data_IF_898938861701
#
_entry.id   IF_898938861701
#
_cell.length_a   1.000
_cell.length_b   1.000
_cell.length_c   1.000
_cell.angle_alpha   90.00
_cell.angle_beta   90.00
_cell.angle_gamma   90.00
#
_symmetry.space_group_name_H-M   'P 1'
#
loop_
_entity.id
_entity.type
_entity.pdbx_description
1 polymer ?
#
# COMPACT_ATOMS: atom_id res chain seq x y z
N UNK A 1 21.65 6.98 29.06
CA UNK A 1 21.56 7.79 30.17
C UNK A 1 20.51 6.66 30.87
N UNK A 2 21.82 6.21 31.82
CA UNK A 2 20.74 6.23 33.78
C UNK A 2 22.05 5.04 34.12
N UNK A 3 22.76 5.61 34.85
CA UNK A 3 23.45 5.23 36.22
C UNK A 3 22.69 5.09 37.80
N UNK A 4 22.43 4.02 38.09
CA UNK A 4 21.81 4.45 39.91
C UNK A 4 22.52 2.56 40.52
N UNK A 5 23.70 2.61 40.90
CA UNK A 5 24.21 2.73 42.37
C UNK A 5 22.90 1.67 42.97
N UNK A 6 24.32 0.79 44.05
CA UNK A 6 24.20 0.80 45.37
C UNK A 6 25.18 -0.69 45.70
N UNK A 7 26.08 0.02 46.10
CA UNK A 7 26.48 -0.66 47.79
C UNK A 7 26.83 -1.76 48.07
N UNK A 8 28.15 -1.90 48.63
CA UNK A 8 28.16 -2.59 49.98
C UNK A 8 29.59 -2.49 50.15
N UNK A 9 30.32 -1.70 51.19
CA UNK A 9 31.83 -1.03 51.97
C UNK A 9 31.73 -2.03 52.93
N UNK A 10 32.87 -3.38 53.56
CA UNK A 10 33.55 -3.98 54.28
C UNK A 10 34.59 -3.91 54.76
N UNK A 11 34.85 -2.66 55.43
CA UNK A 11 35.82 -1.92 56.25
C UNK A 11 36.49 -2.93 57.11
N UNK A 12 37.23 -3.24 56.49
CA UNK A 12 38.11 -4.60 57.59
C UNK A 12 38.68 -3.52 59.20
N UNK A 13 38.24 -3.59 60.04
CA UNK A 13 38.80 -3.35 61.42
C UNK A 13 39.11 -4.05 62.20
N UNK A 14 39.96 -4.66 62.40
CA UNK A 14 40.42 -5.36 63.04
C UNK A 14 41.60 -4.67 64.42
N UNK A 15 40.99 -3.99 65.48
CA UNK A 15 42.11 -3.45 66.96
C UNK A 15 43.16 -4.60 66.62
N UNK A 16 44.40 -4.03 66.45
CA UNK A 16 45.58 -4.49 67.59
C UNK A 16 45.86 -3.70 68.88
N UNK A 17 45.08 -4.42 70.33
CA UNK A 17 45.10 -4.31 71.90
C UNK A 17 46.01 -5.29 72.31
N UNK A 18 47.22 -5.10 72.79
CA UNK A 18 47.99 -5.80 73.30
C UNK A 18 47.45 -5.86 75.19
N UNK A 19 47.72 -7.34 75.70
CA UNK A 19 47.98 -7.54 76.63
C UNK A 19 49.51 -7.78 77.02
N UNK A 20 49.90 -7.30 77.84
CA UNK A 20 51.87 -7.65 78.45
C UNK A 20 51.20 -8.25 79.62
N UNK A 21 51.44 -9.50 80.41
CA UNK A 21 51.26 -9.89 81.52
C UNK A 21 52.41 -10.67 81.93
N UNK A 22 53.51 -10.30 82.25
CA UNK A 22 54.21 -11.18 84.04
C UNK A 22 54.31 -12.45 83.69
N UNK A 23 55.33 -13.01 83.74
CA UNK A 23 55.71 -14.16 84.03
C UNK A 23 55.75 -14.28 85.97
N UNK A 24 54.95 -15.31 86.35
CA UNK A 24 55.27 -15.63 87.88
C UNK A 24 54.87 -17.02 87.85
N UNK A 25 55.36 -17.57 89.06
CA UNK A 25 55.91 -18.99 88.87
C UNK A 25 54.58 -19.99 89.80
N UNK A 26 54.84 -21.12 89.43
CA UNK A 26 54.34 -22.35 90.57
C UNK A 26 53.00 -22.61 90.60
N UNK A 27 52.15 -24.31 90.63
CA UNK A 27 51.61 -24.90 90.73
C UNK A 27 50.40 -24.82 89.55
N UNK A 28 50.96 -25.72 88.82
CA UNK A 28 49.45 -26.72 88.01
C UNK A 28 49.85 -27.79 87.10
N UNK A 29 50.38 -28.99 87.68
CA UNK A 29 50.50 -30.13 86.62
C UNK A 29 49.25 -30.59 86.29
N UNK A 30 48.00 -31.23 87.33
CA UNK A 30 46.96 -31.90 86.69
C UNK A 30 46.23 -31.36 86.50
N UNK A 31 45.35 -30.19 86.55
CA UNK A 31 44.70 -28.93 85.62
C UNK A 31 44.21 -29.32 84.18
N UNK A 32 45.86 -29.26 83.59
CA UNK A 32 46.03 -29.57 82.49
C UNK A 32 46.09 -30.28 81.27
N UNK A 33 45.97 -31.70 81.99
CA UNK A 33 44.99 -32.93 81.55
C UNK A 33 43.97 -32.67 81.41
N UNK A 34 43.17 -32.68 82.15
CA UNK A 34 41.36 -32.32 81.96
C UNK A 34 40.78 -31.10 81.04
N UNK A 35 41.64 -30.05 81.54
CA UNK A 35 41.84 -29.00 80.44
C UNK A 35 41.74 -28.80 79.17
N UNK A 36 43.16 -29.75 78.83
CA UNK A 36 43.58 -30.23 77.40
C UNK A 36 42.64 -31.02 76.58
N UNK A 37 42.15 -32.12 77.27
CA UNK A 37 41.09 -33.25 76.71
C UNK A 37 39.44 -32.05 76.28
N UNK A 38 39.11 -31.52 77.14
CA UNK A 38 38.28 -30.79 76.86
C UNK A 38 38.05 -29.76 75.80
N UNK A 39 38.95 -29.13 75.88
CA UNK A 39 39.95 -28.37 74.67
C UNK A 39 39.43 -29.12 73.14
N UNK A 40 40.14 -30.19 72.93
CA UNK A 40 40.18 -31.07 72.05
C UNK A 40 38.64 -31.13 71.63
N UNK A 41 38.02 -32.43 72.63
CA UNK A 41 36.67 -32.21 72.25
C UNK A 41 35.97 -31.46 71.89
N UNK A 42 36.14 -29.75 72.23
CA UNK A 42 35.12 -28.91 71.95
C UNK A 42 36.15 -28.47 70.31
N UNK A 43 37.31 -28.32 70.11
CA UNK A 43 37.77 -28.69 69.14
C UNK A 43 37.53 -29.21 67.73
N UNK A 44 37.33 -30.55 68.15
CA UNK A 44 36.96 -31.37 67.17
C UNK A 44 34.95 -31.11 66.67
N UNK A 45 33.88 -30.73 68.27
CA UNK A 45 32.88 -29.99 67.74
C UNK A 45 32.96 -29.10 67.15
N UNK A 46 34.14 -28.06 67.03
CA UNK A 46 33.76 -27.17 66.24
C UNK A 46 34.75 -27.12 64.47
N UNK A 47 35.52 -28.14 64.67
CA UNK A 47 35.34 -28.64 63.37
C UNK A 47 34.25 -29.34 62.62
N UNK A 48 33.83 -30.25 63.27
CA UNK A 48 32.48 -30.90 62.62
C UNK A 48 31.42 -30.04 62.18
N UNK A 49 30.95 -28.59 63.28
CA UNK A 49 29.84 -28.00 63.05
C UNK A 49 30.95 -26.78 61.79
N UNK A 50 32.18 -26.40 61.42
CA UNK A 50 32.70 -26.13 60.22
C UNK A 50 32.82 -26.81 59.18
N UNK A 51 32.93 -28.19 59.10
CA UNK A 51 32.48 -28.73 58.02
C UNK A 51 31.43 -28.91 57.39
N UNK A 52 30.54 -29.08 57.70
CA UNK A 52 28.75 -29.30 57.78
C UNK A 52 28.49 -28.19 57.61
N UNK A 53 28.85 -26.47 58.13
CA UNK A 53 28.62 -25.09 57.51
C UNK A 53 28.88 -25.33 56.12
N UNK A 54 30.51 -25.70 56.33
CA UNK A 54 30.83 -25.48 54.48
C UNK A 54 30.21 -26.35 53.26
N UNK A 55 29.51 -27.49 53.94
CA UNK A 55 29.06 -28.27 53.03
C UNK A 55 27.65 -28.02 53.15
N UNK A 56 26.92 -27.32 53.50
CA UNK A 56 25.28 -26.86 53.76
C UNK A 56 26.04 -25.54 52.52
N UNK A 57 27.23 -24.62 52.86
CA UNK A 57 27.19 -23.55 52.18
C UNK A 57 27.69 -23.87 50.68
N UNK A 58 28.18 -24.90 50.22
CA UNK A 58 28.25 -25.28 48.79
C UNK A 58 27.23 -26.24 48.36
N UNK A 59 26.22 -27.26 49.58
CA UNK A 59 25.39 -27.12 48.45
C UNK A 59 23.88 -26.30 48.28
N UNK A 60 24.11 -24.90 49.11
CA UNK A 60 23.52 -23.91 48.65
C UNK A 60 24.05 -23.17 47.23
N UNK A 61 24.97 -22.85 47.40
CA UNK A 61 25.77 -22.58 46.15
C UNK A 61 25.88 -23.77 44.49
N UNK A 62 25.81 -24.61 44.41
CA UNK A 62 25.17 -25.39 43.71
C UNK A 62 23.96 -25.56 43.21
N UNK A 63 22.69 -25.79 44.13
CA UNK A 63 21.47 -25.34 43.96
C UNK A 63 21.11 -23.94 43.38
N UNK A 64 21.63 -22.80 43.80
CA UNK A 64 21.45 -21.42 43.41
C UNK A 64 22.17 -21.40 42.03
N UNK A 65 23.41 -21.94 41.24
CA UNK A 65 23.77 -22.18 40.18
C UNK A 65 22.67 -22.80 39.27
N UNK A 66 22.01 -24.15 39.85
CA UNK A 66 21.28 -25.27 38.95
C UNK A 66 20.04 -24.04 38.85
N UNK A 67 19.41 -23.24 40.12
CA UNK A 67 18.34 -22.85 39.70
C UNK A 67 18.50 -21.70 38.66
N UNK A 68 19.76 -20.96 38.82
CA UNK A 68 19.96 -19.86 38.00
C UNK A 68 20.23 -20.04 36.73
N UNK A 69 20.54 -21.19 36.01
CA UNK A 69 21.12 -22.04 34.74
C UNK A 69 19.21 -22.73 34.00
N UNK A 70 18.50 -23.24 34.99
CA UNK A 70 17.12 -23.56 35.09
C UNK A 70 16.17 -22.28 34.32
N UNK A 71 16.44 -21.20 34.84
CA UNK A 71 15.86 -20.17 35.14
C UNK A 71 15.94 -18.98 33.38
N UNK A 72 17.41 -19.37 33.47
CA UNK A 72 18.19 -18.88 32.67
C UNK A 72 17.87 -19.71 31.38
N UNK A 73 17.51 -20.83 30.72
CA UNK A 73 17.01 -21.53 29.92
C UNK A 73 15.70 -21.70 29.71
N UNK A 74 15.13 -21.67 30.85
CA UNK A 74 13.67 -21.38 30.58
C UNK A 74 13.31 -19.49 30.07
N UNK A 75 14.01 -18.68 30.09
CA UNK A 75 13.67 -17.22 30.02
C UNK A 75 14.46 -17.23 28.63
N UNK A 76 15.32 -17.93 28.05
CA UNK A 76 15.61 -17.77 27.17
C UNK A 76 15.23 -18.62 25.69
N UNK A 77 13.97 -19.90 26.28
CA UNK A 77 13.36 -20.65 25.49
C UNK A 77 11.75 -19.98 25.44
N UNK A 78 11.63 -19.26 26.48
CA UNK A 78 10.14 -18.09 26.71
C UNK A 78 10.36 -17.23 25.30
N UNK A 79 11.77 -16.41 25.29
CA UNK A 79 11.81 -15.63 24.82
C UNK A 79 11.59 -15.86 22.90
N UNK A 80 12.75 -17.15 23.32
CA UNK A 80 13.02 -17.58 21.59
C UNK A 80 11.83 -17.65 21.14
N UNK A 81 10.41 -18.41 21.89
CA UNK A 81 9.12 -18.56 21.28
C UNK A 81 8.43 -17.70 21.12
N UNK A 82 8.31 -16.76 22.04
CA UNK A 82 7.29 -15.53 21.73
C UNK A 82 8.47 -14.58 20.71
N UNK A 83 8.97 -14.71 20.18
CA UNK A 83 9.96 -14.21 18.68
C UNK A 83 9.31 -14.72 17.77
N UNK A 84 9.37 -15.95 17.66
CA UNK A 84 8.82 -16.93 16.76
C UNK A 84 7.69 -16.80 16.18
N UNK A 85 6.84 -16.80 17.17
CA UNK A 85 5.26 -16.41 17.35
C UNK A 85 4.79 -15.30 17.16
N UNK A 86 5.94 -13.60 17.23
CA UNK A 86 5.96 -12.76 17.37
C UNK A 86 6.25 -12.64 15.97
N UNK A 87 7.02 -12.97 14.63
CA UNK A 87 7.29 -13.29 13.68
C UNK A 87 6.54 -13.65 12.67
N UNK A 88 5.78 -15.13 12.76
CA UNK A 88 4.81 -15.50 12.43
C UNK A 88 3.15 -14.71 12.32
N UNK A 89 2.94 -14.14 13.85
CA UNK A 89 2.17 -13.53 13.33
C UNK A 89 1.93 -12.09 12.38
N UNK A 90 3.32 -11.83 12.45
CA UNK A 90 3.77 -10.43 11.41
C UNK A 90 3.81 -10.81 10.23
N UNK A 91 3.89 -11.92 10.10
CA UNK A 91 4.03 -12.02 8.28
C UNK A 91 2.55 -12.72 7.77
N UNK A 92 1.47 -13.54 8.72
CA UNK A 92 0.40 -13.48 8.66
C UNK A 92 -0.32 -12.41 8.57
N UNK A 93 -0.02 -11.50 9.14
CA UNK A 93 -0.80 -10.14 9.28
C UNK A 93 -0.64 -9.43 7.82
N UNK A 94 1.05 -9.35 7.50
CA UNK A 94 1.43 -9.05 6.06
C UNK A 94 0.47 -9.69 5.16
N UNK A 95 0.59 -10.83 5.03
CA UNK A 95 -0.14 -11.33 4.05
C UNK A 95 -1.61 -11.22 3.92
N UNK A 96 -2.07 -11.24 5.06
CA UNK A 96 -3.61 -10.56 4.66
C UNK A 96 -3.82 -9.11 4.55
N UNK A 97 -2.78 -8.22 4.89
CA UNK A 97 -2.75 -7.14 4.50
C UNK A 97 -2.93 -6.91 2.92
N UNK A 98 -2.03 -7.77 2.41
CA UNK A 98 -1.32 -7.78 0.83
C UNK A 98 -2.75 -8.33 0.41
N UNK A 99 -3.19 -9.75 0.87
CA UNK A 99 -4.27 -9.86 -0.06
C UNK A 99 -5.37 -8.45 -0.28
N UNK A 100 -5.99 -8.51 1.04
CA UNK A 100 -6.60 -7.71 1.11
C UNK A 100 -6.69 -6.68 -0.03
N UNK A 101 -5.61 -5.49 0.11
CA UNK A 101 -5.21 -4.43 -0.50
C UNK A 101 -5.18 -5.02 -2.34
N UNK A 102 -4.44 -6.12 -2.60
CA UNK A 102 -4.78 -6.63 -4.10
C UNK A 102 -5.90 -6.60 -4.52
N UNK A 103 -7.18 -7.28 -3.34
CA UNK A 103 -8.46 -7.41 -3.53
C UNK A 103 -9.11 -5.95 -4.18
N UNK A 104 -9.02 -4.96 -3.16
CA UNK A 104 -9.56 -3.48 -3.08
C UNK A 104 -8.87 -3.02 -4.39
N UNK A 105 -7.74 -2.96 -4.35
CA UNK A 105 -7.13 -2.70 -5.74
C UNK A 105 -7.83 -2.82 -7.12
N UNK A 106 -7.79 -4.59 -7.09
CA UNK A 106 -8.82 -4.83 -8.24
C UNK A 106 -10.07 -4.44 -8.63
N UNK A 107 -10.86 -4.53 -7.32
CA UNK A 107 -12.17 -3.79 -7.28
C UNK A 107 -11.98 -2.52 -7.52
N UNK A 108 -11.76 -1.61 -7.18
CA UNK A 108 -11.50 0.13 -7.78
C UNK A 108 -11.30 0.27 -9.36
N UNK A 109 -10.43 -1.03 -9.68
CA UNK A 109 -10.19 -0.66 -11.29
C UNK A 109 -10.92 -1.35 -11.92
N UNK A 110 -11.80 -2.52 -11.41
CA UNK A 110 -12.96 -2.92 -12.23
C UNK A 110 -14.13 -2.35 -11.92
N UNK A 111 -14.64 -1.51 -11.13
CA UNK A 111 -15.62 -0.29 -11.00
C UNK A 111 -14.92 1.01 -11.59
N UNK A 112 -14.39 1.54 -11.58
CA UNK A 112 -13.30 2.62 -12.07
C UNK A 112 -13.92 2.30 -13.79
N UNK A 113 -13.53 1.05 -14.49
CA UNK A 113 -13.32 0.90 -15.77
C UNK A 113 -14.87 1.11 -16.64
N UNK A 114 -15.39 -0.11 -15.33
CA UNK A 114 -17.31 -0.18 -16.01
C UNK A 114 -17.43 1.41 -15.93
N UNK A 115 -17.11 2.16 -15.35
CA UNK A 115 -17.86 3.76 -15.51
C UNK A 115 -17.17 4.31 -16.90
N UNK A 116 -16.08 4.28 -17.20
CA UNK A 116 -14.86 5.19 -18.32
C UNK A 116 -15.82 4.27 -19.19
N UNK A 117 -15.97 2.90 -19.51
CA UNK A 117 -16.49 2.39 -20.45
C UNK A 117 -17.87 2.40 -21.08
N UNK A 118 -18.38 2.50 -20.03
CA UNK A 118 -20.03 3.41 -19.91
C UNK A 118 -20.13 4.90 -20.88
N UNK A 119 -19.06 5.27 -19.67
CA UNK A 119 -19.08 6.80 -20.35
C UNK A 119 -18.60 6.76 -21.97
N UNK A 120 -17.93 6.17 -22.31
CA UNK A 120 -17.35 6.03 -23.70
C UNK A 120 -17.97 6.02 -24.73
N UNK A 121 -18.98 4.83 -24.24
CA UNK A 121 -20.05 4.29 -25.23
C UNK A 121 -21.14 5.02 -25.48
N UNK A 122 -21.35 6.02 -24.30
CA UNK A 122 -22.14 6.67 -24.88
C UNK A 122 -21.83 8.25 -25.66
N UNK A 123 -20.84 8.40 -25.29
CA UNK A 123 -20.11 9.32 -26.13
C UNK A 123 -20.44 9.03 -27.37
N UNK A 124 -19.62 7.65 -27.93
CA UNK A 124 -20.05 7.02 -29.32
C UNK A 124 -21.30 7.04 -29.68
N UNK A 125 -22.28 7.16 -29.30
CA UNK A 125 -23.59 7.13 -29.21
C UNK A 125 -23.93 8.28 -30.14
N UNK A 126 -23.98 8.89 -28.78
CA UNK A 126 -23.86 11.32 -28.97
C UNK A 126 -23.44 11.33 -30.29
N UNK A 127 -22.24 10.47 -30.70
CA UNK A 127 -21.21 10.91 -32.44
C UNK A 127 -21.96 10.80 -33.22
N UNK A 128 -22.86 8.98 -33.08
CA UNK A 128 -23.27 8.57 -34.25
C UNK A 128 -24.75 9.46 -34.47
N UNK A 129 -25.19 9.60 -33.48
CA UNK A 129 -26.62 11.04 -33.55
C UNK A 129 -26.25 11.80 -34.43
N UNK A 130 -24.83 12.63 -33.81
CA UNK A 130 -24.61 14.05 -34.43
C UNK A 130 -24.09 13.87 -35.82
N UNK A 131 -23.47 12.77 -35.96
CA UNK A 131 -23.21 12.52 -37.62
C UNK A 131 -24.29 11.99 -38.24
N UNK A 132 -25.75 11.67 -37.99
CA UNK A 132 -26.86 11.55 -38.45
C UNK A 132 -27.99 12.69 -38.57
N UNK A 133 -27.80 13.80 -37.57
CA UNK A 133 -28.26 15.31 -38.26
C UNK A 133 -27.50 15.88 -39.01
N UNK A 134 -26.04 16.03 -39.09
CA UNK A 134 -25.63 16.83 -39.78
C UNK A 134 -25.80 15.95 -40.93
N UNK A 135 -25.72 14.77 -41.38
CA UNK A 135 -26.50 14.24 -42.61
C UNK A 135 -27.50 14.72 -42.99
N UNK A 136 -28.44 14.91 -42.19
CA UNK A 136 -29.97 15.37 -42.62
C UNK A 136 -29.91 17.23 -42.73
N UNK A 137 -28.84 17.53 -42.12
CA UNK A 137 -28.48 19.37 -42.72
C UNK A 137 -28.05 19.28 -43.52
N UNK A 138 -27.33 18.65 -44.33
CA UNK A 138 -26.67 18.76 -45.39
C UNK A 138 -26.92 18.87 -46.74
N UNK A 139 -28.47 17.82 -46.58
CA UNK A 139 -29.62 17.31 -47.62
C UNK A 139 -30.20 18.20 -47.50
N UNK A 140 -30.60 19.09 -46.56
CA UNK A 140 -31.46 20.13 -46.28
C UNK A 140 -30.95 21.32 -46.91
N UNK A 141 -29.56 21.65 -46.46
CA UNK A 141 -28.61 22.70 -47.51
C UNK A 141 -28.70 22.42 -49.15
N UNK A 142 -28.15 21.78 -49.68
CA UNK A 142 -28.40 20.85 -50.79
C UNK A 142 -29.52 20.99 -51.84
N UNK A 143 -30.44 20.97 -50.87
CA UNK A 143 -32.42 21.34 -51.44
C UNK A 143 -32.78 22.63 -52.11
N UNK A 144 -31.98 23.74 -50.43
CA UNK A 144 -31.53 24.94 -50.90
C UNK A 144 -30.59 25.44 -52.06
N UNK A 145 -29.63 24.79 -53.06
CA UNK A 145 -29.01 25.28 -53.88
C UNK A 145 -27.86 25.27 -53.39
N UNK A 146 -27.39 24.89 -52.08
CA UNK A 146 -26.21 25.24 -51.46
C UNK A 146 -25.12 24.25 -51.62
N UNK A 147 -23.84 24.49 -52.15
CA UNK A 147 -23.28 23.46 -52.77
C UNK A 147 -22.63 23.00 -51.43
N UNK A 148 -22.45 21.12 -51.07
CA UNK A 148 -22.42 20.61 -49.79
C UNK A 148 -21.01 19.94 -50.14
N UNK A 149 -20.70 19.61 -51.26
CA UNK A 149 -19.14 18.67 -51.61
C UNK A 149 -18.32 18.33 -50.84
N UNK A 150 -17.94 19.58 -50.46
CA UNK A 150 -16.31 19.18 -49.36
C UNK A 150 -16.99 18.44 -47.89
N UNK A 151 -18.17 19.20 -47.87
CA UNK A 151 -18.95 18.74 -46.55
C UNK A 151 -18.98 17.15 -46.18
N UNK A 152 -20.12 16.57 -47.43
CA UNK A 152 -19.94 15.09 -47.42
C UNK A 152 -19.34 14.41 -47.72
N UNK A 153 -18.01 14.76 -48.18
CA UNK A 153 -16.37 14.02 -48.50
C UNK A 153 -16.38 14.13 -46.68
N UNK A 154 -15.67 14.83 -45.83
CA UNK A 154 -15.51 15.14 -44.52
C UNK A 154 -16.54 14.30 -44.10
N UNK A 155 -17.82 14.38 -44.56
CA UNK A 155 -18.84 13.21 -43.08
C UNK A 155 -18.36 11.85 -43.70
N UNK A 156 -18.17 11.56 -45.04
CA UNK A 156 -17.64 10.02 -44.78
C UNK A 156 -16.39 9.71 -44.23
N UNK A 157 -15.75 10.31 -43.87
CA UNK A 157 -14.25 9.90 -42.71
C UNK A 157 -14.57 10.15 -41.70
N UNK A 158 -16.03 10.34 -41.06
CA UNK A 158 -16.13 10.49 -39.92
C UNK A 158 -16.48 8.93 -39.39
N UNK A 159 -17.23 8.25 -40.01
CA UNK A 159 -17.44 6.80 -39.96
C UNK A 159 -16.79 6.00 -39.40
N UNK A 160 -15.16 5.89 -40.42
CA UNK A 160 -14.05 5.11 -40.01
C UNK A 160 -13.47 5.50 -38.80
N UNK A 161 -13.43 6.53 -38.24
CA UNK A 161 -12.92 7.14 -36.93
C UNK A 161 -14.24 6.99 -36.19
N UNK A 162 -15.56 7.07 -36.22
CA UNK A 162 -16.53 6.25 -35.13
C UNK A 162 -15.75 4.85 -34.67
N UNK A 163 -15.93 4.01 -36.11
CA UNK A 163 -14.93 2.63 -35.64
C UNK A 163 -13.68 2.07 -34.93
N UNK A 164 -13.56 3.00 -35.43
CA UNK A 164 -11.85 2.87 -34.74
C UNK A 164 -11.72 3.25 -33.12
N UNK A 165 -13.13 4.23 -32.90
CA UNK A 165 -13.01 4.43 -31.45
C UNK A 165 -14.09 3.36 -30.61
N UNK A 166 -14.78 3.03 -31.41
CA UNK A 166 -15.91 1.51 -30.66
C UNK A 166 -14.57 0.65 -30.87
N UNK A 167 -13.50 -0.08 -31.84
CA UNK A 167 -12.86 -0.78 -31.41
C UNK A 167 -11.60 -0.93 -30.50
N UNK A 168 -11.52 0.22 -30.31
CA UNK A 168 -10.60 0.75 -29.30
C UNK A 168 -11.37 0.77 -27.65
N UNK A 169 -12.41 1.00 -27.80
CA UNK A 169 -13.54 0.36 -26.25
C UNK A 169 -13.49 -1.19 -26.19
N UNK A 170 -13.47 -1.71 -26.83
CA UNK A 170 -13.69 -3.22 -27.40
C UNK A 170 -12.40 -3.91 -26.68
N UNK A 171 -10.94 -3.26 -27.45
CA UNK A 171 -10.18 -3.61 -26.77
C UNK A 171 -9.53 -3.30 -25.40
N UNK A 172 -10.48 -2.41 -24.67
CA UNK A 172 -9.77 -1.81 -23.08
C UNK A 172 -11.03 -2.91 -22.90
N UNK A 173 -11.93 -3.05 -22.76
CA UNK A 173 -12.91 -4.11 -21.99
C UNK A 173 -12.29 -5.37 -22.21
N UNK A 174 -11.99 -5.99 -23.13
CA UNK A 174 -11.31 -7.21 -23.33
C UNK A 174 -9.76 -7.27 -22.93
N UNK A 175 -9.37 -6.46 -22.60
CA UNK A 175 -8.06 -5.96 -22.10
C UNK A 175 -8.17 -6.09 -20.34
N UNK A 176 -9.37 -5.46 -19.85
CA UNK A 176 -9.58 -5.18 -18.34
C UNK A 176 -9.23 -6.67 -17.89
N UNK A 177 -10.48 -7.64 -18.67
CA UNK A 177 -10.79 -8.42 -18.27
C UNK A 177 -9.02 -9.58 -17.81
N UNK A 178 -8.40 -9.66 -18.68
CA UNK A 178 -6.84 -10.01 -18.70
C UNK A 178 -6.45 -9.29 -17.27
N UNK A 179 -6.23 -8.07 -17.59
CA UNK A 179 -5.52 -7.54 -16.84
C UNK A 179 -6.22 -8.06 -14.98
N UNK A 180 -7.69 -8.04 -14.80
CA UNK A 180 -7.91 -8.16 -13.58
C UNK A 180 -7.44 -9.39 -12.86
N UNK A 181 -7.25 -10.79 -13.81
CA UNK A 181 -6.75 -11.77 -13.62
C UNK A 181 -5.16 -11.99 -12.91
N UNK A 182 -4.42 -11.13 -13.82
CA UNK A 182 -3.17 -11.11 -13.03
C UNK A 182 -3.08 -10.74 -11.67
N UNK A 183 -1.64 -10.88 -11.00
CA UNK A 183 -1.21 -11.39 -10.01
C UNK A 183 -0.21 -10.00 -9.43
N UNK A 184 -0.09 -9.27 -10.62
CA UNK A 184 0.71 -8.15 -10.00
C UNK A 184 -0.46 -6.97 -10.38
N UNK A 185 -1.33 -6.16 -9.60
CA UNK A 185 -2.20 -5.06 -9.39
C UNK A 185 -1.43 -3.77 -10.03
N UNK A 186 -0.24 -3.50 -9.55
CA UNK A 186 0.10 -2.12 -10.37
C UNK A 186 0.51 -2.35 -11.95
N UNK A 187 1.13 -3.12 -12.22
CA UNK A 187 1.28 -3.48 -13.71
C UNK A 187 0.07 -3.33 -14.54
N UNK A 188 -1.11 -4.00 -14.03
CA UNK A 188 -2.51 -4.34 -14.28
C UNK A 188 -2.93 -2.57 -14.36
N UNK A 189 -2.61 -2.28 -13.46
CA UNK A 189 -3.48 -0.91 -13.26
C UNK A 189 -2.80 0.23 -14.51
N UNK A 190 -1.21 0.20 -14.72
CA UNK A 190 -0.81 1.09 -16.13
C UNK A 190 -1.32 0.56 -17.27
N UNK A 191 -1.21 -0.44 -17.30
CA UNK A 191 -2.06 -1.40 -18.70
C UNK A 191 -3.18 -0.79 -19.03
N UNK A 192 -3.99 -0.86 -17.70
CA UNK A 192 -5.72 -0.04 -17.75
C UNK A 192 -5.87 1.12 -18.76
N UNK A 193 -4.69 1.97 -18.11
CA UNK A 193 -4.76 3.28 -17.97
C UNK A 193 -4.17 3.51 -19.35
N UNK A 194 -3.15 2.82 -20.05
CA UNK A 194 -2.93 2.85 -21.35
C UNK A 194 -4.00 2.16 -22.29
N UNK A 195 -5.14 1.81 -22.00
CA UNK A 195 -6.09 1.30 -22.92
C UNK A 195 -6.74 2.24 -22.99
N UNK A 196 -6.97 3.05 -22.07
CA UNK A 196 -8.51 3.83 -21.58
C UNK A 196 -7.65 5.19 -22.09
N UNK A 197 -6.66 5.62 -22.06
CA UNK A 197 -5.80 6.38 -23.21
C UNK A 197 -6.28 6.18 -24.54
N UNK A 198 -5.96 5.14 -24.95
CA UNK A 198 -6.01 4.97 -26.25
C UNK A 198 -7.37 4.88 -26.54
N UNK A 199 -8.54 4.40 -26.09
CA UNK A 199 -9.96 4.35 -26.40
C UNK A 199 -10.25 5.99 -26.59
N UNK A 200 -9.82 7.13 -25.17
CA UNK A 200 -9.55 8.47 -25.41
C UNK A 200 -9.78 9.24 -26.57
N UNK A 201 -8.69 9.43 -27.19
CA UNK A 201 -7.79 9.47 -28.04
C UNK A 201 -8.67 9.78 -29.69
N UNK A 202 -8.91 8.05 -29.68
CA UNK A 202 -9.81 7.38 -30.48
C UNK A 202 -10.87 8.24 -30.74
N UNK A 203 -12.02 8.47 -29.50
CA UNK A 203 -12.92 9.36 -29.39
C UNK A 203 -13.13 10.37 -30.05
N UNK A 204 -11.45 11.41 -29.14
CA UNK A 204 -11.03 12.60 -29.44
C UNK A 204 -11.45 12.95 -31.34
N UNK A 205 -10.86 12.05 -31.46
CA UNK A 205 -10.64 11.63 -33.05
C UNK A 205 -11.66 12.25 -34.08
N UNK A 206 -12.13 10.94 -33.55
CA UNK A 206 -13.75 11.03 -34.13
C UNK A 206 -14.53 12.52 -34.01
N UNK A 207 -14.60 13.06 -32.61
CA UNK A 207 -15.21 14.14 -32.69
C UNK A 207 -14.71 15.16 -33.14
N UNK A 208 -12.95 15.62 -33.61
CA UNK A 208 -12.61 16.32 -34.41
C UNK A 208 -12.80 16.41 -35.64
N UNK A 209 -13.35 14.66 -36.16
CA UNK A 209 -13.45 14.95 -38.11
C UNK A 209 -14.92 15.60 -37.59
N UNK A 210 -16.43 15.11 -36.79
CA UNK A 210 -17.41 15.68 -36.77
C UNK A 210 -17.72 17.61 -36.80
N UNK A 211 -16.15 18.33 -35.90
CA UNK A 211 -15.64 19.68 -36.10
C UNK A 211 -15.49 19.87 -37.17
N UNK A 212 -14.69 19.40 -37.81
CA UNK A 212 -13.81 19.95 -39.37
C UNK A 212 -15.39 19.71 -39.83
N UNK A 213 -16.23 19.03 -40.70
CA UNK A 213 -17.46 18.56 -41.13
C UNK A 213 -18.22 20.12 -40.71
N UNK A 214 -18.89 20.54 -39.49
CA UNK A 214 -19.30 21.59 -39.38
C UNK A 214 -18.79 22.94 -39.72
N UNK A 215 -17.57 22.66 -39.42
CA UNK A 215 -16.61 23.74 -40.33
C UNK A 215 -17.02 23.71 -41.63
N UNK A 216 -16.58 22.80 -42.29
CA UNK A 216 -16.95 23.11 -43.62
C UNK A 216 -18.18 23.23 -43.93
N UNK A 217 -19.55 23.06 -43.69
CA UNK A 217 -20.38 23.22 -43.83
C UNK A 217 -20.91 25.04 -43.28
N UNK A 218 -20.38 25.34 -41.78
CA UNK A 218 -20.15 26.85 -41.72
C UNK A 218 -19.57 27.58 -42.86
N UNK A 219 -18.43 26.99 -43.72
CA UNK A 219 -17.92 27.96 -44.84
C UNK A 219 -18.85 27.83 -45.96
N UNK A 220 -19.42 27.13 -46.75
CA UNK A 220 -20.34 26.52 -47.68
C UNK A 220 -21.12 27.65 -47.38
N UNK A 221 -22.28 28.29 -46.55
CA UNK A 221 -23.21 28.80 -45.88
C UNK A 221 -22.43 30.31 -45.98
N UNK A 222 -21.21 31.07 -45.65
CA UNK A 222 -20.60 32.06 -45.81
C UNK A 222 -20.84 32.89 -47.21
N UNK A 223 -20.45 32.11 -47.86
CA UNK A 223 -19.76 32.00 -49.29
C UNK A 223 -20.61 32.48 -50.26
N UNK A 224 -22.43 32.35 -49.80
CA UNK A 224 -23.40 32.06 -50.29
C UNK A 224 -23.92 33.48 -50.26
N UNK A 225 -23.96 34.54 -50.56
CA UNK A 225 -24.73 35.65 -50.33
C UNK A 225 -25.97 35.21 -50.49
N UNK A 226 -26.70 36.41 -49.26
CA UNK A 226 -28.25 36.55 -49.17
C UNK A 226 -28.81 37.35 -50.55
N UNK A 227 -28.62 36.16 -51.64
CA UNK A 227 -29.36 37.23 -52.70
C UNK A 227 -31.03 37.25 -52.50
N UNK A 228 -30.95 38.28 -52.17
CA UNK A 228 -32.87 38.12 -52.45
C UNK A 228 -33.50 37.73 -53.73
N UNK A 229 -34.86 37.26 -52.78
CA UNK A 229 -35.72 36.91 -53.72
C UNK A 229 -36.31 38.30 -54.61
N UNK A 230 -36.01 38.43 -56.36
CA UNK A 230 -35.98 39.37 -56.92
C UNK A 230 -37.41 38.67 -57.74
N UNK A 231 -38.53 39.06 -57.31
CA UNK A 231 -40.07 38.91 -57.49
C UNK A 231 -40.51 39.48 -58.64
N UNK A 232 -40.17 38.71 -60.08
CA UNK A 232 -40.59 39.40 -61.24
C UNK A 232 -41.73 39.39 -61.49
N UNK A 233 -42.19 40.75 -61.24
CA UNK A 233 -43.46 41.22 -61.33
C UNK A 233 -44.08 41.06 -62.97
N UNK A 234 -45.00 39.94 -63.58
CA UNK A 234 -45.42 40.45 -65.01
C UNK A 234 -46.43 41.70 -65.41
N UNK A 235 -45.98 42.52 -66.40
CA UNK A 235 -46.21 43.58 -66.74
C UNK A 235 -47.07 42.85 -68.03
N UNK A 236 -48.27 43.58 -67.42
CA UNK A 236 -49.63 43.56 -68.48
C UNK A 236 -49.54 44.67 -69.31
N UNK A 237 -49.91 44.08 -70.67
CA UNK A 237 -49.76 44.95 -71.69
C UNK A 237 -51.37 45.33 -71.80
N UNK A 238 -51.72 46.50 -71.70
CA UNK A 238 -52.66 46.82 -72.15
C UNK A 238 -52.99 47.60 -73.46
N UNK A 239 -53.92 46.67 -74.51
CA UNK A 239 -53.96 47.31 -76.03
C UNK A 239 -55.13 48.02 -75.77
N UNK A 240 -55.43 49.02 -76.52
CA UNK A 240 -56.08 50.48 -77.05
C UNK A 240 -56.92 49.60 -77.98
N UNK A 241 -58.05 49.69 -78.37
CA UNK A 241 -58.38 49.75 -79.69
C UNK A 241 -59.51 50.83 -79.51
N UNK A 242 -59.53 51.97 -80.85
CA UNK A 242 -60.25 53.00 -81.24
C UNK A 242 -61.48 52.14 -81.71
#
# INVERSE_FOLDING_TARGET
MRKIITSLLVMAFVMSLGITAFADENATSTATSTIKNQIRKEVEKRNTIRETYQQKLNELKDRYKENKDQLKSTTTNASTTARDLNKQKQEEKRNLIQQRLTAQIKERVRVQNEKIVARFENVIEKLGEIKTKIAERITTMEARGIDMTNSKELLNLVQPKIDAAKTAIQNMTTGLTTILNSENPKESYEKAKELANSAKTAIQEAHKSLVDVIASIKASVKIVPATGTATTTPTATTTNTQ
#
